data_IF_014960651863
#
_entry.id   IF_014960651863
#
_cell.length_a   1.000
_cell.length_b   1.000
_cell.length_c   1.000
_cell.angle_alpha   90.00
_cell.angle_beta   90.00
_cell.angle_gamma   90.00
#
_symmetry.space_group_name_H-M   'P 1'
#
loop_
_entity.id
_entity.type
_entity.pdbx_description
1 polymer ?
#
# COMPACT_ATOMS: atom_id res chain seq x y z
N UNK A 1 23.85 0.08 -11.13
CA UNK A 1 22.11 0.46 -10.31
C UNK A 1 21.57 -1.04 -10.13
N UNK A 2 21.53 -1.42 -8.85
CA UNK A 2 21.23 -2.66 -8.54
C UNK A 2 19.60 -3.22 -9.23
N UNK A 3 19.40 -3.67 -10.48
CA UNK A 3 17.96 -4.07 -10.25
C UNK A 3 17.10 -4.67 -9.13
N UNK A 4 16.87 -4.14 -8.10
CA UNK A 4 15.95 -4.71 -6.94
C UNK A 4 14.96 -5.44 -7.91
N UNK A 5 14.98 -6.97 -7.80
CA UNK A 5 14.08 -7.90 -8.18
C UNK A 5 13.12 -7.81 -8.57
N UNK A 6 11.80 -6.43 -7.92
CA UNK A 6 11.01 -6.20 -8.62
C UNK A 6 10.23 -7.01 -10.06
N UNK A 7 9.44 -8.36 -9.83
CA UNK A 7 9.04 -8.78 -10.92
C UNK A 7 7.86 -8.17 -11.63
N UNK A 8 7.26 -7.40 -11.17
CA UNK A 8 6.10 -6.41 -11.96
C UNK A 8 5.68 -5.55 -10.95
N UNK A 9 5.81 -4.66 -11.91
CA UNK A 9 5.63 -2.86 -10.93
C UNK A 9 4.01 -2.80 -11.08
N UNK A 10 3.16 -2.97 -10.40
CA UNK A 10 2.21 -2.41 -10.26
C UNK A 10 1.22 -1.02 -9.99
N UNK A 11 0.54 -0.16 -10.59
CA UNK A 11 -0.40 1.07 -10.23
C UNK A 11 -1.68 0.48 -9.79
N UNK A 12 -2.05 1.33 -8.55
CA UNK A 12 -3.25 1.23 -7.96
C UNK A 12 -4.01 2.30 -8.27
N UNK A 13 -4.60 2.10 -9.63
CA UNK A 13 -6.53 2.64 -9.74
C UNK A 13 -6.63 3.58 -8.72
N UNK A 14 -6.86 4.86 -8.27
CA UNK A 14 -7.21 6.01 -7.69
C UNK A 14 -6.65 5.54 -5.99
N UNK A 15 -5.67 4.97 -6.23
CA UNK A 15 -4.33 5.22 -5.24
C UNK A 15 -5.22 4.42 -3.91
N UNK A 16 -4.75 4.81 -2.93
CA UNK A 16 -5.48 4.23 -1.47
C UNK A 16 -7.11 5.04 -1.40
N UNK A 17 -7.49 5.54 -1.92
CA UNK A 17 -9.07 6.08 -1.84
C UNK A 17 -9.65 4.54 -2.79
N UNK A 18 -9.05 4.41 -3.82
CA UNK A 18 -9.60 2.99 -4.86
C UNK A 18 -9.39 1.51 -4.44
N UNK A 19 -8.40 1.49 -3.08
CA UNK A 19 -8.45 0.69 -2.42
C UNK A 19 -9.37 0.64 -1.23
N UNK A 20 -9.48 1.57 -0.48
CA UNK A 20 -10.39 1.72 0.55
C UNK A 20 -11.95 1.22 -0.01
N UNK A 21 -11.90 2.01 -1.12
CA UNK A 21 -13.57 1.81 -1.62
C UNK A 21 -13.93 0.76 -2.32
N UNK A 22 -13.00 0.01 -2.78
CA UNK A 22 -12.86 -1.31 -3.22
C UNK A 22 -13.30 -2.48 -2.34
N UNK A 23 -13.39 -2.07 -0.92
CA UNK A 23 -13.63 -2.96 0.36
C UNK A 23 -12.58 -4.08 0.61
N UNK A 24 -11.36 -3.19 0.36
CA UNK A 24 -9.53 -4.32 0.71
C UNK A 24 -9.59 -3.56 2.39
N UNK A 25 -8.74 -4.16 3.09
CA UNK A 25 -8.76 -3.63 4.26
C UNK A 25 -7.63 -2.91 4.69
N UNK A 26 -7.77 -1.84 5.34
CA UNK A 26 -7.18 -0.69 5.37
C UNK A 26 -6.51 -0.86 7.26
N UNK A 27 -5.49 0.12 7.49
CA UNK A 27 -4.92 0.29 9.15
C UNK A 27 -6.14 1.48 9.50
N UNK A 28 -6.38 0.92 10.56
CA UNK A 28 -6.88 2.56 11.26
C UNK A 28 -6.46 2.59 12.31
N UNK A 29 -4.74 2.68 12.48
CA UNK A 29 -4.50 2.90 13.49
C UNK A 29 -3.75 4.37 13.82
N UNK A 30 -4.58 4.71 15.13
CA UNK A 30 -3.99 6.44 15.58
C UNK A 30 -2.67 6.70 16.30
N UNK A 31 -2.43 5.44 16.13
CA UNK A 31 -0.87 5.90 17.14
C UNK A 31 0.54 5.35 16.34
N UNK A 32 1.74 6.71 16.46
CA UNK A 32 3.09 6.16 15.94
C UNK A 32 3.79 4.95 16.30
N UNK A 33 4.12 4.31 16.02
CA UNK A 33 4.22 4.05 14.25
C UNK A 33 3.21 3.01 14.38
N UNK A 34 2.76 3.09 13.43
CA UNK A 34 1.12 2.88 12.97
C UNK A 34 1.15 1.17 12.11
N UNK A 35 2.32 0.19 12.64
CA UNK A 35 2.91 -0.75 11.96
C UNK A 35 3.45 -0.69 10.80
N UNK A 36 5.17 -0.59 11.00
CA UNK A 36 6.14 -0.52 10.22
C UNK A 36 7.88 -0.54 11.15
N UNK A 37 7.84 -1.70 11.35
CA UNK A 37 9.44 -1.96 11.63
C UNK A 37 9.50 -2.58 10.09
#
# INVERSE_FOLDING_TARGET
KEETGIKNIMVLERGYNGWEASGRPVCRCTGTPCKGE
#
